data_IF_002880361957
#
_entry.id   IF_002880361957
#
_cell.length_a   1.000
_cell.length_b   1.000
_cell.length_c   1.000
_cell.angle_alpha   90.00
_cell.angle_beta   90.00
_cell.angle_gamma   90.00
#
_symmetry.space_group_name_H-M   'P 1'
#
loop_
_entity.id
_entity.type
_entity.pdbx_description
1 polymer ?
#
# COMPACT_ATOMS: atom_id res chain seq x y z
N UNK A 1 13.30 6.13 -12.63
CA UNK A 1 13.11 4.89 -12.42
C UNK A 1 11.62 3.90 -12.43
N UNK A 2 11.47 2.77 -13.38
CA UNK A 2 10.25 2.40 -14.14
C UNK A 2 9.33 1.84 -13.06
N UNK A 3 8.29 1.79 -13.02
CA UNK A 3 7.76 1.04 -11.63
C UNK A 3 6.80 -0.21 -12.44
N UNK A 4 6.99 -1.23 -11.97
CA UNK A 4 6.01 -2.35 -12.76
C UNK A 4 4.66 -2.84 -11.63
N UNK A 5 3.78 -2.29 -13.01
CA UNK A 5 2.25 -2.24 -12.08
C UNK A 5 2.36 -3.66 -11.72
N UNK A 6 2.50 -4.52 -12.16
CA UNK A 6 1.81 -5.63 -11.55
C UNK A 6 2.64 -6.28 -10.53
N UNK A 7 4.30 -5.96 -10.46
CA UNK A 7 5.05 -6.00 -9.19
C UNK A 7 4.13 -4.96 -7.97
N UNK A 8 4.08 -4.01 -8.10
CA UNK A 8 3.45 -3.16 -7.10
C UNK A 8 2.17 -3.74 -6.75
N UNK A 9 1.41 -3.92 -7.82
CA UNK A 9 0.30 -4.28 -7.35
C UNK A 9 0.03 -5.91 -6.31
N UNK A 10 1.10 -6.57 -6.66
CA UNK A 10 1.46 -7.91 -5.92
C UNK A 10 2.05 -7.44 -4.54
N UNK A 11 2.50 -6.35 -4.60
CA UNK A 11 3.33 -5.98 -2.88
C UNK A 11 2.23 -5.12 -2.10
N UNK A 12 1.37 -5.25 -2.48
CA UNK A 12 0.21 -4.36 -1.89
C UNK A 12 -0.81 -5.62 -1.30
N UNK A 13 -1.06 -5.93 -2.62
CA UNK A 13 -1.72 -7.42 -2.04
C UNK A 13 -1.05 -7.99 -0.85
N UNK A 14 0.42 -8.32 -0.77
CA UNK A 14 1.14 -9.05 -0.06
C UNK A 14 1.40 -8.09 1.21
N UNK A 15 1.15 -6.57 1.47
CA UNK A 15 1.42 -5.90 3.04
C UNK A 15 0.06 -5.99 3.53
N UNK A 16 -1.31 -5.75 2.71
CA UNK A 16 -2.63 -6.26 2.80
C UNK A 16 -2.65 -7.16 3.88
N UNK A 17 -1.94 -8.64 3.52
CA UNK A 17 -2.40 -9.74 4.09
C UNK A 17 -1.77 -9.65 5.52
N UNK A 18 -0.91 -9.32 5.56
CA UNK A 18 0.07 -8.81 6.76
C UNK A 18 -0.17 -8.35 7.60
N UNK A 19 -1.20 -6.51 7.02
CA UNK A 19 -2.00 -5.82 7.66
C UNK A 19 -3.05 -6.76 8.13
N UNK A 20 -3.93 -6.91 7.88
CA UNK A 20 -5.07 -7.64 8.14
C UNK A 20 -4.40 -8.82 8.97
N UNK A 21 -3.84 -9.82 8.96
CA UNK A 21 -2.92 -10.51 10.18
C UNK A 21 -3.08 -12.04 9.70
N UNK A 22 -3.66 -12.44 7.98
CA UNK A 22 -3.36 -13.83 7.56
C UNK A 22 -2.19 -14.49 7.62
N UNK A 23 -0.79 -13.63 7.48
CA UNK A 23 0.14 -13.87 7.71
C UNK A 23 1.40 -13.21 8.50
N UNK A 24 1.00 -12.37 9.34
CA UNK A 24 1.52 -11.66 10.13
C UNK A 24 1.77 -11.76 11.79
N UNK A 25 3.09 -11.94 12.36
CA UNK A 25 2.96 -12.47 13.78
C UNK A 25 2.25 -11.75 14.50
N UNK A 26 1.82 -12.27 16.03
CA UNK A 26 0.79 -12.07 16.51
C UNK A 26 1.35 -10.52 17.43
N UNK A 27 2.65 -10.08 17.55
CA UNK A 27 3.26 -8.78 18.02
C UNK A 27 2.51 -7.79 16.86
N UNK A 28 2.63 -7.59 16.16
CA UNK A 28 2.04 -6.81 14.87
C UNK A 28 0.71 -6.87 14.84
N UNK A 29 -0.14 -7.78 15.03
CA UNK A 29 -1.68 -7.64 15.31
C UNK A 29 -1.54 -6.92 16.46
N UNK A 30 -1.24 -6.64 17.60
CA UNK A 30 -1.64 -5.97 18.64
C UNK A 30 -1.18 -4.65 18.58
N UNK A 31 -0.54 -4.04 17.32
CA UNK A 31 0.12 -2.26 17.06
C UNK A 31 -1.93 -1.94 16.43
N UNK A 32 -2.05 -0.81 16.83
CA UNK A 32 -2.86 0.52 16.84
C UNK A 32 -2.98 0.04 14.91
N UNK A 33 -3.80 0.43 14.55
CA UNK A 33 -4.39 0.56 12.82
C UNK A 33 -3.13 1.79 11.87
N UNK A 34 -3.33 2.93 12.95
CA UNK A 34 -2.27 4.15 12.09
C UNK A 34 -0.60 3.31 12.19
N UNK A 35 -0.44 2.36 13.23
CA UNK A 35 0.51 2.12 13.23
C UNK A 35 1.34 0.67 12.45
N UNK A 36 0.04 0.04 12.60
CA UNK A 36 0.37 -0.87 10.91
C UNK A 36 0.08 -0.21 10.13
N UNK A 37 -0.56 0.85 9.03
CA UNK A 37 -0.42 1.46 7.88
C UNK A 37 0.66 2.11 7.83
N UNK A 38 1.49 2.69 9.20
CA UNK A 38 2.56 3.32 8.61
C UNK A 38 3.84 2.17 8.39
N UNK A 39 3.53 1.02 8.96
CA UNK A 39 4.67 -0.03 8.68
C UNK A 39 4.59 0.00 7.32
N UNK A 40 3.10 -0.48 6.72
CA UNK A 40 3.19 -0.38 5.18
C UNK A 40 3.36 0.59 4.37
N UNK A 41 3.21 1.57 4.55
CA UNK A 41 3.82 2.47 4.29
C UNK A 41 5.28 2.95 3.61
N UNK A 42 5.76 2.86 5.17
CA UNK A 42 7.45 2.71 4.64
C UNK A 42 7.85 1.18 3.81
N UNK A 43 7.24 0.37 4.36
CA UNK A 43 7.78 -1.02 3.44
C UNK A 43 7.60 -0.76 2.11
N UNK A 44 6.17 -0.13 1.42
CA UNK A 44 5.98 0.21 -0.02
C UNK A 44 6.97 1.28 -0.25
N UNK A 45 7.34 2.55 0.28
CA UNK A 45 8.27 3.53 0.16
C UNK A 45 9.84 3.11 0.06
N UNK A 46 10.14 1.71 0.55
CA UNK A 46 11.56 1.19 0.40
C UNK A 46 11.50 0.93 -1.12
N UNK A 47 9.97 -0.32 -1.04
CA UNK A 47 10.34 -0.70 -3.01
C UNK A 47 10.02 -0.05 -4.13
N UNK A 48 9.00 1.48 -3.74
CA UNK A 48 8.50 2.02 -4.58
C UNK A 48 8.47 3.85 -3.96
N UNK A 49 9.78 4.23 -4.08
CA UNK A 49 9.87 5.58 -3.30
C UNK A 49 8.84 6.93 -4.03
N UNK A 50 8.34 7.39 -3.72
CA UNK A 50 7.19 8.73 -4.13
C UNK A 50 6.78 9.15 -2.73
N UNK A 51 6.00 10.49 -3.20
CA UNK A 51 5.28 11.08 -1.87
C UNK A 51 3.78 10.49 -1.92
N UNK A 52 3.11 9.49 -1.07
CA UNK A 52 2.37 9.62 -1.12
C UNK A 52 1.50 8.54 0.26
N UNK A 53 0.88 8.48 0.52
CA UNK A 53 -0.05 7.36 1.86
C UNK A 53 -0.74 6.45 1.33
N UNK A 54 -0.45 4.87 1.98
CA UNK A 54 -1.09 4.08 1.79
C UNK A 54 -2.37 3.96 2.79
N UNK A 55 -3.92 3.98 2.25
CA UNK A 55 -4.97 3.64 2.91
C UNK A 55 -5.42 2.61 2.07
N UNK A 56 -6.53 2.06 3.21
CA UNK A 56 -7.46 0.97 3.23
C UNK A 56 -8.77 1.42 2.80
N UNK A 57 -9.44 0.88 1.53
CA UNK A 57 -10.35 1.30 0.97
C UNK A 57 -11.49 -0.32 0.96
N UNK A 58 -12.50 0.16 1.10
CA UNK A 58 -13.68 -0.95 0.23
C UNK A 58 -13.60 -1.16 -1.08
N UNK A 59 -13.56 -2.43 -1.78
CA UNK A 59 -13.73 -2.46 -3.16
C UNK A 59 -15.08 -3.23 -3.59
N UNK A 60 -15.90 -2.81 -3.77
CA UNK A 60 -17.40 -3.65 -3.99
C UNK A 60 -17.26 -4.49 -5.10
N UNK A 61 -16.55 -4.36 -6.04
CA UNK A 61 -16.49 -5.16 -7.16
C UNK A 61 -15.85 -6.70 -6.60
N UNK A 62 -14.95 -6.63 -5.46
CA UNK A 62 -14.46 -7.90 -5.02
C UNK A 62 -15.02 -8.29 -3.43
N UNK A 63 -15.86 -7.31 -3.09
CA UNK A 63 -16.56 -7.34 -2.22
C UNK A 63 -15.03 -7.49 -0.70
N UNK A 64 -14.41 -6.91 -1.02
CA UNK A 64 -13.47 -6.85 -0.37
C UNK A 64 -12.51 -5.68 0.17
N UNK A 65 -11.84 -5.35 1.54
CA UNK A 65 -10.74 -4.31 1.89
C UNK A 65 -9.35 -4.67 1.12
N UNK A 66 -9.10 -3.57 0.58
CA UNK A 66 -7.57 -3.69 -0.33
C UNK A 66 -7.07 -2.10 0.32
N UNK A 67 -5.86 -2.62 -0.43
CA UNK A 67 -4.95 -0.84 0.47
C UNK A 67 -4.74 -0.42 -1.32
N UNK A 68 -4.31 0.71 -1.09
CA UNK A 68 -4.68 1.39 -2.13
C UNK A 68 -2.99 2.87 -1.95
N UNK A 69 -2.67 3.60 -3.04
CA UNK A 69 -1.68 4.65 -3.04
C UNK A 69 -2.88 6.20 -3.15
N UNK A 70 -2.89 6.89 -2.09
CA UNK A 70 -3.18 7.77 -1.86
C UNK A 70 -2.29 9.12 -2.23
N UNK A 71 -2.75 10.15 -2.84
CA UNK A 71 -1.47 11.51 -2.74
C UNK A 71 -2.07 12.70 -2.50
N UNK A 72 -1.54 13.47 -1.65
CA UNK A 72 -2.39 14.79 -1.08
C UNK A 72 -2.09 15.89 -2.52
N UNK A 73 -1.44 15.76 -3.18
CA UNK A 73 -1.93 16.92 -4.92
C UNK A 73 -1.78 15.95 -5.82
N UNK A 74 -2.63 16.44 -7.24
CA UNK A 74 -2.38 15.90 -7.82
C UNK A 74 -0.96 15.98 -9.00
N UNK A 75 -0.21 16.50 -8.82
CA UNK A 75 1.17 16.65 -9.57
C UNK A 75 2.36 15.69 -8.81
N UNK A 76 2.00 15.16 -7.64
CA UNK A 76 2.53 13.69 -7.03
C UNK A 76 2.08 12.57 -7.65
N UNK A 77 0.74 12.65 -7.74
CA UNK A 77 -0.04 11.35 -8.37
C UNK A 77 0.48 11.71 -9.97
N UNK A 78 0.22 11.89 -10.92
CA UNK A 78 0.69 12.08 -11.89
C UNK A 78 2.70 11.44 -12.35
N UNK A 79 3.67 12.54 -11.24
CA UNK A 79 4.49 11.65 -11.72
C UNK A 79 4.77 10.42 -11.40
N UNK A 80 4.48 10.14 -10.28
CA UNK A 80 4.58 8.57 -9.91
C UNK A 80 4.06 7.33 -10.98
N UNK A 81 2.54 8.25 -11.51
CA UNK A 81 2.06 7.42 -12.34
C UNK A 81 2.93 7.01 -13.59
N UNK A 82 3.80 8.07 -14.00
CA UNK A 82 4.45 8.60 -15.34
C UNK A 82 5.78 7.32 -15.06
N UNK A 83 5.77 7.04 -14.20
CA UNK A 83 6.84 5.71 -13.95
C UNK A 83 6.57 4.35 -13.62
N UNK A 84 4.59 4.65 -13.80
CA UNK A 84 4.47 3.04 -13.86
C UNK A 84 4.08 2.40 -15.45
N UNK A 85 4.56 1.09 -15.43
CA UNK A 85 4.38 0.59 -16.94
C UNK A 85 3.05 -0.23 -16.82
#
# INVERSE_FOLDING_TARGET
MVIDKKALQKRLNRLHSLYIGIAAPNEIQKLPEETKLGLVEAEMKRTFPGNYHVEEYYDPLSESFKLRLAFDNEEDKVWFLLQCE
#
